data_IF_449171487344
#
_entry.id   IF_449171487344
#
_cell.length_a   1.000
_cell.length_b   1.000
_cell.length_c   1.000
_cell.angle_alpha   90.00
_cell.angle_beta   90.00
_cell.angle_gamma   90.00
#
_symmetry.space_group_name_H-M   'P 1'
#
loop_
_entity.id
_entity.type
_entity.pdbx_description
1 polymer ?
#
# COMPACT_ATOMS: atom_id res chain seq x y z
N UNK A 1 18.47 -25.02 15.92
CA UNK A 1 19.39 -23.91 15.47
C UNK A 1 18.91 -23.71 13.85
N UNK A 2 18.52 -22.99 13.74
CA UNK A 2 18.42 -22.62 12.09
C UNK A 2 19.37 -21.80 11.26
N UNK A 3 20.03 -22.17 10.76
CA UNK A 3 21.23 -21.13 9.66
C UNK A 3 20.76 -19.89 9.49
N UNK A 4 21.43 -18.83 10.29
CA UNK A 4 22.01 -17.40 10.07
C UNK A 4 22.51 -17.11 8.37
N UNK A 5 21.67 -17.18 7.59
CA UNK A 5 21.67 -16.75 6.52
C UNK A 5 22.46 -15.26 6.67
N UNK A 6 23.52 -15.34 5.46
CA UNK A 6 24.73 -14.09 5.27
C UNK A 6 24.21 -12.82 5.35
N UNK A 7 22.70 -12.53 5.21
CA UNK A 7 22.16 -11.82 4.76
C UNK A 7 21.27 -10.72 6.56
N UNK A 8 21.31 -11.59 7.24
CA UNK A 8 21.01 -11.13 8.81
C UNK A 8 22.25 -10.23 9.57
N UNK A 9 22.98 -9.94 9.14
CA UNK A 9 24.09 -9.60 9.73
C UNK A 9 24.68 -8.32 9.13
N UNK A 10 24.36 -8.03 7.49
CA UNK A 10 24.27 -6.50 6.84
C UNK A 10 23.39 -6.00 7.46
N UNK A 11 21.93 -6.51 7.47
CA UNK A 11 20.71 -5.98 7.52
C UNK A 11 21.10 -4.68 8.95
N UNK A 12 21.60 -5.54 10.17
CA UNK A 12 21.89 -4.57 11.20
C UNK A 12 23.43 -3.69 11.41
N UNK A 13 23.53 -3.77 10.30
CA UNK A 13 25.05 -2.90 9.70
C UNK A 13 24.58 -1.20 10.49
N UNK A 14 25.35 -0.32 11.41
CA UNK A 14 24.73 0.87 11.89
C UNK A 14 23.53 1.07 12.70
N UNK A 15 23.07 -0.13 13.28
CA UNK A 15 22.07 0.03 13.77
C UNK A 15 22.36 -0.07 15.38
N UNK A 16 22.30 1.26 16.35
CA UNK A 16 22.38 0.98 17.37
C UNK A 16 20.74 0.67 18.35
N UNK A 17 20.99 -0.58 18.87
CA UNK A 17 20.24 -0.19 20.24
C UNK A 17 20.68 -0.21 21.62
N UNK A 18 19.87 0.22 22.60
CA UNK A 18 20.15 0.93 23.76
C UNK A 18 19.57 -0.03 24.51
N UNK A 19 18.89 -1.34 24.28
CA UNK A 19 18.34 -2.77 24.84
C UNK A 19 19.21 -3.62 24.52
N UNK A 20 19.30 -4.92 25.51
CA UNK A 20 20.19 -6.12 25.30
C UNK A 20 19.30 -6.99 24.32
N UNK A 21 19.78 -8.00 24.14
CA UNK A 21 19.22 -9.20 23.61
C UNK A 21 18.42 -10.21 24.87
N UNK A 22 18.77 -9.82 26.42
CA UNK A 22 18.13 -10.62 27.26
C UNK A 22 17.27 -9.66 27.09
N UNK A 23 17.04 -8.64 26.86
CA UNK A 23 15.61 -7.75 27.76
C UNK A 23 14.71 -8.21 26.28
N UNK A 24 15.20 -8.02 24.94
CA UNK A 24 13.99 -8.87 23.98
C UNK A 24 13.41 -10.15 24.38
N UNK A 25 14.51 -11.25 24.68
CA UNK A 25 14.10 -12.60 24.99
C UNK A 25 12.83 -12.52 26.55
N UNK A 26 13.99 -11.78 27.40
CA UNK A 26 12.75 -11.39 28.39
C UNK A 26 11.34 -11.11 28.28
N UNK A 27 10.80 -10.23 27.26
CA UNK A 27 9.88 -9.46 26.81
C UNK A 27 8.98 -10.27 26.22
N UNK A 28 9.58 -11.16 24.95
CA UNK A 28 9.23 -11.75 23.87
C UNK A 28 7.75 -12.59 24.23
N UNK A 29 7.57 -12.89 25.36
CA UNK A 29 6.58 -14.03 25.84
C UNK A 29 7.73 -15.58 25.56
N UNK A 30 6.54 -16.44 25.53
CA UNK A 30 7.21 -18.07 26.17
C UNK A 30 7.02 -18.70 24.52
N UNK A 31 6.08 -17.92 23.70
CA UNK A 31 5.92 -18.64 22.24
C UNK A 31 6.24 -17.80 21.32
N UNK A 32 6.74 -18.39 19.94
CA UNK A 32 6.95 -17.70 19.18
C UNK A 32 5.67 -17.37 18.05
N UNK A 33 5.19 -16.61 18.18
CA UNK A 33 4.47 -16.20 17.03
C UNK A 33 4.91 -15.16 15.92
N UNK A 34 4.47 -15.90 14.67
CA UNK A 34 5.12 -15.87 13.30
C UNK A 34 4.21 -14.41 12.69
N UNK A 35 4.55 -13.39 12.10
CA UNK A 35 4.43 -12.10 11.19
C UNK A 35 5.04 -12.08 10.08
N UNK A 36 4.59 -13.29 9.05
CA UNK A 36 4.86 -13.57 7.73
C UNK A 36 4.58 -12.27 6.92
N UNK A 37 3.86 -11.93 6.93
CA UNK A 37 3.55 -10.66 6.00
C UNK A 37 4.73 -9.48 5.75
N UNK A 38 4.32 -9.06 7.56
CA UNK A 38 5.79 -8.36 7.90
C UNK A 38 7.03 -8.72 7.74
N UNK A 39 7.22 -9.82 7.73
CA UNK A 39 8.53 -10.45 7.76
C UNK A 39 9.07 -10.31 6.25
N UNK A 40 8.01 -10.78 5.44
CA UNK A 40 8.31 -10.96 3.87
C UNK A 40 8.38 -9.53 3.12
N UNK A 41 7.65 -8.57 3.55
CA UNK A 41 7.39 -6.89 3.12
C UNK A 41 8.57 -6.89 3.62
N UNK A 42 9.74 -6.43 4.88
CA UNK A 42 10.70 -6.18 5.35
C UNK A 42 11.52 -6.62 4.84
N UNK A 43 11.89 -7.27 3.97
CA UNK A 43 13.02 -8.10 3.16
C UNK A 43 12.54 -7.73 2.43
N UNK A 44 11.86 -7.81 1.20
CA UNK A 44 11.40 -7.26 0.20
C UNK A 44 11.89 -5.86 -0.37
N UNK A 45 11.02 -4.95 0.56
CA UNK A 45 11.29 -3.38 0.78
C UNK A 45 12.77 -3.36 1.29
N UNK A 46 13.63 -3.87 1.85
CA UNK A 46 15.20 -3.72 1.95
C UNK A 46 15.77 -3.97 0.55
N UNK A 47 15.52 -5.34 0.03
CA UNK A 47 16.13 -5.56 -1.04
C UNK A 47 15.85 -4.22 -2.43
N UNK A 48 14.54 -4.08 -2.32
CA UNK A 48 14.30 -2.90 -3.29
C UNK A 48 14.81 -1.29 -3.21
N UNK A 49 15.23 -1.40 -2.00
CA UNK A 49 15.92 0.08 -1.64
C UNK A 49 17.33 0.01 -1.79
N UNK A 50 17.75 -1.28 -1.90
CA UNK A 50 19.46 -1.75 -2.81
C UNK A 50 19.68 -1.84 -3.69
N UNK A 51 18.63 -2.42 -4.53
CA UNK A 51 18.72 -3.08 -5.85
C UNK A 51 18.51 -1.58 -6.92
N UNK A 52 17.34 -1.14 -6.27
CA UNK A 52 16.68 -0.08 -7.25
C UNK A 52 16.93 1.10 -7.20
N UNK A 53 16.96 2.14 -8.47
CA UNK A 53 17.81 3.26 -8.42
C UNK A 53 16.72 4.18 -7.11
N UNK A 54 15.77 4.27 -7.21
CA UNK A 54 14.89 4.33 -6.01
C UNK A 54 13.25 3.73 -6.13
N UNK A 55 12.44 3.49 -5.12
CA UNK A 55 11.13 3.06 -5.13
C UNK A 55 10.38 4.25 -4.83
N UNK A 56 9.55 4.13 -6.23
CA UNK A 56 8.27 5.17 -5.93
C UNK A 56 7.21 4.74 -5.48
N UNK A 57 6.33 5.09 -4.93
CA UNK A 57 4.66 5.11 -4.20
C UNK A 57 3.66 6.32 -4.06
N UNK A 58 3.04 5.38 -4.21
CA UNK A 58 1.27 6.96 -3.96
C UNK A 58 0.81 6.41 -2.59
N UNK A 59 0.32 7.14 -1.72
CA UNK A 59 -0.35 7.34 -0.75
C UNK A 59 -1.98 6.19 -0.75
N UNK A 60 -2.07 5.45 -0.37
CA UNK A 60 -3.73 4.58 -0.94
C UNK A 60 -4.11 4.81 0.85
N UNK A 61 -5.22 4.67 0.45
CA UNK A 61 -6.37 4.33 1.73
C UNK A 61 -7.51 3.57 1.68
N UNK A 62 -7.67 2.87 0.41
CA UNK A 62 -8.77 2.07 0.35
C UNK A 62 -7.61 0.48 -0.39
N UNK A 63 -8.09 -0.60 -0.05
CA UNK A 63 -7.50 -2.16 -1.01
C UNK A 63 -7.78 -2.14 -1.97
N UNK A 64 -8.25 -1.30 -2.37
CA UNK A 64 -8.67 -1.13 -4.25
C UNK A 64 -7.48 -0.44 -4.83
N UNK A 65 -7.27 0.90 -4.80
CA UNK A 65 -6.33 1.75 -4.77
C UNK A 65 -5.14 0.95 -4.67
N UNK A 66 -4.61 0.07 -3.62
CA UNK A 66 -3.74 -0.34 -3.52
C UNK A 66 -2.77 -1.53 -4.72
N UNK A 67 -4.55 -2.57 -4.69
CA UNK A 67 -4.36 -3.30 -5.83
C UNK A 67 -4.14 -2.64 -7.65
N UNK A 68 -4.63 -1.81 -7.74
CA UNK A 68 -4.87 -0.90 -8.82
C UNK A 68 -3.30 -0.45 -8.93
N UNK A 69 -2.77 -0.08 -8.06
CA UNK A 69 -0.91 0.97 -7.88
C UNK A 69 -0.18 -0.58 -7.97
N UNK A 70 -0.44 -1.42 -7.64
CA UNK A 70 0.16 -2.90 -7.42
C UNK A 70 0.35 -3.21 -9.34
N UNK A 71 -1.03 -3.67 -10.01
CA UNK A 71 -1.37 -3.65 -11.08
C UNK A 71 -0.58 -3.03 -11.92
N UNK A 72 -0.95 -1.58 -11.93
CA UNK A 72 -0.16 -0.42 -13.17
C UNK A 72 1.29 -0.81 -12.62
N UNK A 73 1.97 -1.63 -11.61
CA UNK A 73 3.56 -1.87 -11.51
C UNK A 73 4.25 -1.26 -10.59
N UNK A 74 3.62 -0.64 -10.04
CA UNK A 74 4.64 0.19 -8.76
C UNK A 74 4.60 -0.94 -7.53
N UNK A 75 6.17 -0.67 -6.73
CA UNK A 75 6.62 -2.16 -6.59
C UNK A 75 6.38 -1.39 -4.77
N UNK A 76 5.64 -0.61 -3.89
CA UNK A 76 5.41 -0.36 -2.83
C UNK A 76 4.40 0.42 -2.76
N UNK A 77 3.81 0.50 -1.94
CA UNK A 77 2.25 1.18 -1.11
C UNK A 77 3.36 2.22 0.31
N UNK A 78 2.62 3.21 0.09
CA UNK A 78 2.76 4.20 1.23
C UNK A 78 0.91 4.50 1.35
N UNK A 79 1.19 4.38 3.31
CA UNK A 79 0.19 4.46 3.65
C UNK A 79 -0.11 5.52 4.84
N UNK A 80 -0.39 6.74 4.48
CA UNK A 80 -0.94 7.89 4.89
C UNK A 80 -1.72 8.22 6.03
N UNK A 81 -1.02 8.57 6.93
CA UNK A 81 -1.98 9.09 8.16
C UNK A 81 -2.76 10.34 8.03
N UNK A 82 -2.39 11.36 7.41
CA UNK A 82 -3.61 12.30 6.65
C UNK A 82 -4.93 11.93 6.21
N UNK A 83 -4.02 10.49 5.24
CA UNK A 83 -5.38 10.46 4.71
C UNK A 83 -6.32 9.52 5.08
N UNK A 84 -5.79 8.56 6.40
CA UNK A 84 -6.26 7.84 7.36
C UNK A 84 -7.22 8.77 8.21
N UNK A 85 -6.95 9.72 8.49
CA UNK A 85 -7.79 10.83 9.27
C UNK A 85 -9.18 11.55 8.69
N UNK A 86 -8.38 11.68 7.16
CA UNK A 86 -9.22 12.50 6.21
C UNK A 86 -10.80 11.37 5.77
N UNK A 87 -10.49 10.34 5.90
CA UNK A 87 -11.43 9.35 5.20
C UNK A 87 -11.79 7.99 5.68
N UNK A 88 -10.51 7.43 6.26
CA UNK A 88 -10.64 5.73 6.68
C UNK A 88 -9.94 5.65 8.00
N UNK A 89 -10.71 6.45 8.63
CA UNK A 89 -10.35 5.74 10.17
C UNK A 89 -11.56 5.08 11.12
N UNK A 90 -10.96 4.92 11.81
CA UNK A 90 -11.85 4.03 13.18
C UNK A 90 -12.90 4.43 13.79
N UNK A 91 -13.21 6.12 13.85
CA UNK A 91 -14.23 7.13 14.15
C UNK A 91 -15.18 7.01 13.18
N UNK A 92 -14.56 6.81 12.21
CA UNK A 92 -15.57 7.38 10.54
C UNK A 92 -15.96 8.82 10.89
N UNK A 93 -15.20 9.79 10.78
CA UNK A 93 -15.37 11.11 11.07
C UNK A 93 -14.16 11.38 10.19
N UNK A 94 -14.55 13.14 9.15
CA UNK A 94 -13.22 13.46 8.64
C UNK A 94 -12.81 14.35 9.29
N UNK A 95 -11.27 14.35 9.86
CA UNK A 95 -10.22 15.25 10.46
C UNK A 95 -9.23 15.21 10.07
N UNK A 96 -8.85 17.02 10.55
CA UNK A 96 -7.40 17.45 9.63
C UNK A 96 -6.09 16.32 10.34
N UNK A 97 -4.99 16.42 9.41
CA UNK A 97 -3.92 15.77 10.48
C UNK A 97 -3.51 16.44 11.35
N UNK A 98 -4.12 15.74 12.55
CA UNK A 98 -3.59 16.25 14.04
C UNK A 98 -4.06 15.06 14.86
N UNK A 99 -3.72 13.92 14.36
CA UNK A 99 -3.76 12.59 15.60
C UNK A 99 -4.54 12.55 16.36
N UNK A 100 -6.08 13.08 15.70
CA UNK A 100 -7.30 12.83 16.47
C UNK A 100 -8.27 11.41 15.92
N UNK A 101 -7.55 10.78 15.19
CA UNK A 101 -8.23 9.42 14.80
C UNK A 101 -8.02 8.47 16.09
N UNK A 102 -8.44 7.26 16.18
CA UNK A 102 -8.00 5.97 17.00
C UNK A 102 -7.06 5.64 16.67
N UNK A 103 -5.77 5.33 17.38
CA UNK A 103 -4.63 4.69 17.08
C UNK A 103 -4.81 2.89 16.50
N UNK A 104 -5.77 2.55 16.56
CA UNK A 104 -5.63 1.47 15.77
C UNK A 104 -6.08 1.31 14.23
N UNK A 105 -6.48 3.09 13.80
CA UNK A 105 -7.03 3.19 12.19
C UNK A 105 -5.87 2.66 11.71
N UNK A 106 -5.06 3.14 11.10
CA UNK A 106 -3.80 2.95 10.37
C UNK A 106 -3.56 1.58 10.37
N UNK A 107 -3.56 0.91 11.60
CA UNK A 107 -3.22 -0.88 11.45
C UNK A 107 -4.51 -1.47 10.96
N UNK A 108 -5.52 -0.99 11.13
CA UNK A 108 -6.77 -1.69 10.11
C UNK A 108 -6.53 -1.27 8.60
N UNK A 109 -6.54 0.04 8.25
CA UNK A 109 -5.93 0.09 6.48
C UNK A 109 -4.70 -0.84 6.23
N UNK A 110 -3.62 -0.89 6.91
CA UNK A 110 -2.59 -1.61 6.67
C UNK A 110 -3.32 -3.67 6.66
N UNK A 111 -3.80 -4.09 7.41
CA UNK A 111 -4.80 -5.06 7.17
C UNK A 111 -5.58 -5.19 6.09
N UNK A 112 -6.33 -4.12 6.17
CA UNK A 112 -7.35 -4.20 4.83
C UNK A 112 -6.59 -4.05 3.57
N UNK A 113 -5.26 -3.40 2.67
CA UNK A 113 -4.50 -3.42 2.15
C UNK A 113 -4.20 -4.83 1.90
N UNK A 114 -3.61 -5.55 2.61
CA UNK A 114 -2.61 -6.90 2.93
C UNK A 114 -4.25 -8.26 2.54
N UNK A 115 -5.34 -7.60 2.90
CA UNK A 115 -6.19 -8.65 2.50
C UNK A 115 -7.13 -8.27 1.44
N UNK A 116 -6.71 -7.25 0.79
CA UNK A 116 -7.02 -7.01 -0.91
C UNK A 116 -5.97 -7.72 -1.79
N UNK A 117 -4.24 -7.39 -1.52
CA UNK A 117 -3.10 -8.31 -2.08
C UNK A 117 -3.44 -9.62 -1.81
N UNK A 118 -4.31 -10.16 -0.89
CA UNK A 118 -4.60 -11.92 -0.81
C UNK A 118 -5.25 -12.19 -1.59
N UNK A 119 -6.33 -11.52 -2.03
CA UNK A 119 -7.74 -11.65 -2.89
C UNK A 119 -6.98 -11.84 -3.98
N UNK A 120 -6.16 -10.84 -4.37
CA UNK A 120 -5.87 -10.74 -6.15
C UNK A 120 -4.74 -12.05 -6.17
N UNK A 121 -3.55 -12.09 -5.10
CA UNK A 121 -2.91 -13.67 -4.97
C UNK A 121 -3.53 -14.95 -4.74
N UNK A 122 -4.72 -15.08 -4.74
CA UNK A 122 -5.58 -15.83 -4.40
C UNK A 122 -6.64 -16.42 -5.58
N UNK A 123 -7.05 -15.64 -6.22
CA UNK A 123 -7.53 -15.49 -7.82
C UNK A 123 -6.46 -16.22 -8.89
N UNK A 124 -5.38 -15.00 -8.76
CA UNK A 124 -3.95 -15.54 -10.00
C UNK A 124 -3.39 -16.69 -9.31
N UNK A 125 -3.68 -17.23 -8.31
CA UNK A 125 -2.79 -18.55 -8.21
C UNK A 125 -3.88 -20.04 -8.46
N UNK A 126 -5.31 -19.39 -8.39
CA UNK A 126 -6.09 -20.52 -8.74
C UNK A 126 -6.23 -20.71 -10.00
N UNK A 127 -5.74 -19.58 -11.10
CA UNK A 127 -5.98 -19.48 -12.63
C UNK A 127 -4.48 -19.99 -12.94
N UNK A 128 -3.54 -20.61 -11.98
CA UNK A 128 -2.22 -20.98 -12.70
C UNK A 128 -1.84 -19.92 -12.95
N UNK A 129 -1.35 -18.74 -12.49
CA UNK A 129 -0.66 -17.77 -12.70
C UNK A 129 0.09 -17.15 -12.11
N UNK A 130 1.36 -16.68 -12.06
CA UNK A 130 2.25 -15.62 -11.01
C UNK A 130 2.95 -14.67 -11.75
N UNK A 131 2.06 -13.77 -12.55
CA UNK A 131 3.10 -12.52 -13.34
C UNK A 131 2.94 -11.57 -12.10
N UNK A 132 2.05 -11.30 -11.29
CA UNK A 132 2.01 -10.34 -10.54
C UNK A 132 2.26 -10.28 -8.94
N UNK A 133 2.86 -9.82 -8.24
CA UNK A 133 3.45 -9.92 -7.37
C UNK A 133 2.72 -9.18 -5.95
N UNK A 134 1.68 -9.61 -5.70
CA UNK A 134 0.67 -8.99 -5.42
C UNK A 134 0.95 -8.28 -3.77
N UNK A 135 1.85 -9.09 -2.84
CA UNK A 135 2.28 -8.35 -1.70
C UNK A 135 3.05 -7.42 -2.00
N UNK A 136 3.32 -6.55 -2.32
CA UNK A 136 3.98 -5.41 -2.36
C UNK A 136 4.34 -4.65 -1.17
N UNK A 137 5.35 -4.47 -0.26
CA UNK A 137 5.39 -3.56 0.65
C UNK A 137 4.76 -2.49 1.21
N UNK A 138 4.34 -2.15 2.37
CA UNK A 138 3.68 -1.25 3.46
C UNK A 138 4.54 -0.31 3.93
N UNK A 139 4.70 1.23 3.97
CA UNK A 139 5.30 1.97 4.77
C UNK A 139 4.35 2.62 4.78
N UNK A 140 4.06 2.43 6.30
CA UNK A 140 3.05 3.11 6.89
C UNK A 140 3.25 4.23 7.58
N UNK A 141 2.43 4.96 8.04
CA UNK A 141 2.67 6.45 8.70
C UNK A 141 2.23 6.09 10.49
N UNK A 142 2.90 6.09 11.12
CA UNK A 142 2.93 6.23 13.18
C UNK A 142 2.60 7.57 13.57
N UNK A 143 2.74 8.30 12.61
CA UNK A 143 3.00 10.05 12.99
C UNK A 143 3.62 10.08 14.23
N UNK A 144 3.85 10.94 15.41
CA UNK A 144 4.34 11.25 16.39
C UNK A 144 4.04 10.07 17.16
N UNK A 145 3.85 8.88 17.06
CA UNK A 145 3.36 7.81 18.10
C UNK A 145 1.97 7.74 19.02
N UNK A 146 1.60 8.88 18.78
CA UNK A 146 0.53 9.23 19.40
C UNK A 146 0.65 8.83 20.91
N UNK A 147 1.05 9.63 21.28
CA UNK A 147 1.86 9.47 22.69
C UNK A 147 3.14 9.61 23.42
N UNK A 148 3.57 8.79 24.50
CA UNK A 148 4.63 8.51 24.87
C UNK A 148 5.40 7.05 24.22
N UNK A 149 6.45 6.84 24.80
CA UNK A 149 7.44 5.31 24.50
C UNK A 149 6.25 4.25 24.46
N UNK A 150 5.46 3.58 24.76
CA UNK A 150 4.76 2.91 24.92
C UNK A 150 3.41 2.90 23.97
N UNK A 151 3.07 3.92 23.92
CA UNK A 151 1.65 4.40 22.67
C UNK A 151 3.15 4.11 21.29
N UNK A 152 3.86 4.20 21.46
CA UNK A 152 4.61 4.01 19.97
C UNK A 152 5.39 2.34 20.13
N UNK A 153 5.24 2.04 21.32
CA UNK A 153 5.43 0.29 21.05
C UNK A 153 4.41 -0.46 20.50
N UNK A 154 3.29 0.04 21.04
CA UNK A 154 2.16 -0.81 20.81
C UNK A 154 1.34 -0.31 19.36
N UNK A 155 1.57 0.69 18.78
CA UNK A 155 1.25 0.87 17.81
C UNK A 155 2.32 0.33 16.38
N UNK A 156 3.46 0.26 16.86
CA UNK A 156 4.69 -0.73 16.11
C UNK A 156 4.41 -1.91 16.00
N UNK A 157 4.00 -2.46 16.98
CA UNK A 157 3.41 -3.94 17.57
C UNK A 157 2.38 -4.22 16.63
N UNK A 158 1.12 -3.06 16.67
CA UNK A 158 0.20 -4.05 15.91
C UNK A 158 0.20 -3.19 14.20
N UNK A 159 1.30 -2.03 14.00
CA UNK A 159 1.48 -2.34 12.76
C UNK A 159 1.94 -3.50 11.71
N UNK A 160 2.96 -4.51 12.50
CA UNK A 160 3.47 -5.49 12.61
C UNK A 160 2.64 -6.78 12.33
N UNK A 161 2.01 -6.74 13.00
CA UNK A 161 0.57 -7.80 13.27
C UNK A 161 -0.13 -7.45 12.05
N UNK A 162 -0.40 -6.19 11.57
CA UNK A 162 -1.00 -6.13 10.28
C UNK A 162 -0.39 -6.32 9.02
N UNK A 163 0.95 -6.83 9.50
CA UNK A 163 1.56 -6.95 8.21
C UNK A 163 2.48 -5.42 7.28
N UNK A 164 2.78 -4.80 7.78
CA UNK A 164 3.33 -3.35 7.59
C UNK A 164 5.07 -3.83 7.12
N UNK A 165 5.54 -3.16 6.31
CA UNK A 165 7.18 -3.93 5.78
C UNK A 165 7.79 -2.53 6.17
N UNK A 166 7.35 -1.41 6.32
CA UNK A 166 8.31 -0.10 7.04
C UNK A 166 7.14 0.73 7.90
N UNK A 167 7.80 1.46 8.98
CA UNK A 167 6.96 2.10 9.55
C UNK A 167 7.79 3.22 9.80
N UNK A 168 7.33 4.43 9.13
CA UNK A 168 7.68 6.25 9.96
C UNK A 168 7.08 6.72 10.95
N UNK A 169 8.47 6.95 11.94
CA UNK A 169 7.90 8.16 13.04
C UNK A 169 8.63 9.50 12.85
N UNK A 170 7.44 10.24 13.18
CA UNK A 170 7.94 11.90 12.55
C UNK A 170 8.93 12.35 13.69
N UNK A 171 9.82 12.74 13.78
CA UNK A 171 10.95 13.33 14.41
C UNK A 171 11.83 14.57 13.58
N UNK A 172 12.20 15.27 13.91
CA UNK A 172 12.65 16.91 13.07
C UNK A 172 13.99 15.91 12.74
N UNK A 173 14.28 16.18 11.74
CA UNK A 173 16.01 15.86 10.87
C UNK A 173 16.98 16.88 11.21
N UNK A 174 17.14 16.63 12.42
CA UNK A 174 18.43 17.15 12.31
C UNK A 174 19.47 17.94 11.56
N UNK A 175 19.89 19.15 11.65
CA UNK A 175 20.74 19.90 10.57
C UNK A 175 22.09 18.97 10.73
N UNK A 176 22.74 18.76 9.51
CA UNK A 176 24.08 18.32 9.51
C UNK A 176 23.85 16.55 9.25
N UNK A 177 22.73 16.02 9.29
CA UNK A 177 22.24 14.37 9.49
C UNK A 177 23.61 13.76 8.11
N UNK A 178 22.97 14.76 6.76
CA UNK A 178 23.95 13.49 5.92
C UNK A 178 25.45 14.07 5.74
N UNK A 179 25.69 14.54 6.44
CA UNK A 179 27.25 15.02 6.74
C UNK A 179 27.37 13.67 7.86
N UNK A 180 27.01 14.04 8.75
CA UNK A 180 27.28 12.33 9.86
C UNK A 180 27.05 11.40 9.83
N UNK A 181 26.36 10.79 8.65
CA UNK A 181 25.74 9.62 8.28
C UNK A 181 26.01 9.65 6.83
N UNK A 182 27.08 9.80 5.94
CA UNK A 182 27.14 9.46 4.82
C UNK A 182 26.68 7.96 4.71
N UNK A 183 26.09 8.05 3.05
CA UNK A 183 25.79 6.86 2.67
C UNK A 183 24.11 6.19 3.40
N UNK A 184 23.53 6.96 4.07
CA UNK A 184 22.75 6.17 4.90
C UNK A 184 21.22 6.55 3.38
N UNK A 185 20.52 5.82 3.54
CA UNK A 185 19.42 5.67 2.54
C UNK A 185 18.73 6.76 3.56
N UNK A 186 17.87 7.79 2.39
CA UNK A 186 17.01 8.46 2.81
C UNK A 186 15.37 8.60 2.13
N UNK A 187 14.62 9.16 2.37
CA UNK A 187 13.12 9.37 2.05
C UNK A 187 13.04 10.47 1.83
N UNK A 188 11.88 10.69 0.52
CA UNK A 188 11.40 11.90 0.22
C UNK A 188 9.75 11.87 -0.23
N UNK A 189 9.53 12.53 1.10
CA UNK A 189 7.96 12.84 0.48
C UNK A 189 7.44 14.42 -1.26
N UNK A 190 6.90 13.23 -1.92
CA UNK A 190 6.72 14.36 -3.04
C UNK A 190 5.48 15.14 -2.54
N UNK A 191 5.42 15.48 -2.12
CA UNK A 191 4.20 16.39 -1.42
C UNK A 191 3.24 16.93 -2.43
N UNK A 192 1.53 16.64 -2.41
CA UNK A 192 0.92 17.08 -3.02
C UNK A 192 0.34 18.78 -2.58
N UNK A 193 0.67 18.99 -1.11
CA UNK A 193 0.61 20.42 -0.49
C UNK A 193 1.54 21.29 -1.29
N UNK A 194 2.67 20.92 -1.92
CA UNK A 194 3.55 22.06 -3.46
C UNK A 194 2.66 22.07 -4.40
N UNK A 195 2.43 23.73 -4.54
CA UNK A 195 1.99 24.02 -6.07
C UNK A 195 3.21 23.42 -7.01
N UNK A 196 3.32 22.20 -7.49
CA UNK A 196 4.67 22.15 -8.34
C UNK A 196 4.64 22.79 -9.44
N UNK A 197 3.97 23.10 -10.66
CA UNK A 197 4.42 23.95 -11.54
C UNK A 197 3.78 25.47 -11.35
N UNK A 198 3.99 26.02 -9.81
CA UNK A 198 4.57 27.70 -9.54
C UNK A 198 6.00 27.32 -9.29
N UNK A 199 7.04 25.88 -8.87
CA UNK A 199 7.59 26.34 -8.46
C UNK A 199 8.75 25.49 -8.77
N UNK A 200 8.16 24.54 -10.03
CA UNK A 200 9.67 23.79 -11.09
C UNK A 200 8.92 23.76 -12.69
N UNK A 201 9.43 23.83 -13.33
CA UNK A 201 9.56 23.49 -14.68
C UNK A 201 9.02 22.13 -14.85
N UNK A 202 8.31 22.06 -15.95
CA UNK A 202 7.69 20.47 -16.47
C UNK A 202 9.07 19.24 -17.03
N UNK A 203 9.98 20.18 -17.08
CA UNK A 203 11.69 19.52 -17.66
C UNK A 203 12.47 19.43 -16.19
N UNK A 204 11.62 20.04 -14.94
CA UNK A 204 12.17 19.93 -13.19
C UNK A 204 11.62 19.16 -12.72
N UNK A 205 10.39 18.86 -13.38
CA UNK A 205 9.13 17.47 -12.75
C UNK A 205 9.48 16.53 -13.10
N UNK A 206 9.47 16.12 -14.50
CA UNK A 206 9.73 14.93 -15.14
C UNK A 206 11.17 14.64 -14.36
N UNK A 207 12.22 15.14 -14.21
CA UNK A 207 13.50 14.62 -13.76
C UNK A 207 13.88 14.81 -12.25
N UNK A 208 12.36 15.09 -11.49
CA UNK A 208 13.13 15.07 -9.78
C UNK A 208 13.31 13.93 -9.02
N UNK A 209 12.33 12.82 -9.42
CA UNK A 209 12.08 11.44 -8.46
C UNK A 209 13.72 10.84 -9.22
N UNK A 210 14.23 11.03 -10.35
CA UNK A 210 15.51 10.62 -10.70
C UNK A 210 16.56 11.38 -9.94
N UNK A 211 17.03 12.03 -9.99
CA UNK A 211 17.55 13.35 -9.48
C UNK A 211 17.68 13.13 -8.12
N UNK A 212 16.38 12.75 -7.42
CA UNK A 212 16.70 12.52 -5.54
C UNK A 212 17.07 11.12 -5.39
N UNK A 213 16.84 10.32 -6.08
CA UNK A 213 17.67 8.65 -6.35
C UNK A 213 18.93 8.95 -6.43
N UNK A 214 19.40 9.71 -7.31
CA UNK A 214 21.09 9.87 -7.74
C UNK A 214 21.82 10.71 -6.11
N UNK A 215 20.74 11.31 -5.43
CA UNK A 215 21.33 12.05 -3.84
C UNK A 215 21.22 11.03 -3.09
N UNK A 216 20.31 9.75 -2.90
CA UNK A 216 20.04 8.55 -2.11
C UNK A 216 19.14 8.84 -1.27
N UNK A 217 18.29 9.32 -2.01
CA UNK A 217 16.36 9.36 -1.75
C UNK A 217 16.14 8.08 -2.37
N UNK A 218 16.03 7.03 -1.76
CA UNK A 218 15.91 5.72 -1.94
C UNK A 218 14.62 4.79 -2.01
N UNK A 219 13.63 5.45 -0.93
CA UNK A 219 12.13 5.89 -0.35
C UNK A 219 11.52 6.96 -1.67
N UNK A 220 10.63 7.08 -2.22
CA UNK A 220 10.14 8.07 -2.46
C UNK A 220 8.70 7.75 -2.73
N UNK A 221 7.27 8.99 -2.67
CA UNK A 221 5.92 8.51 -2.02
C UNK A 221 5.54 10.15 -2.01
N UNK A 222 3.91 10.15 -2.27
CA UNK A 222 3.19 11.20 -2.48
C UNK A 222 2.37 10.75 -1.87
N UNK A 223 2.25 11.77 -0.34
CA UNK A 223 1.42 11.41 0.13
C UNK A 223 -0.07 11.12 0.11
N UNK A 224 -0.88 11.93 -0.41
CA UNK A 224 -2.03 12.44 -0.87
C UNK A 224 -2.88 11.79 -1.86
N UNK A 225 -1.82 11.00 -2.57
CA UNK A 225 -1.82 10.70 -4.08
C UNK A 225 -3.61 10.09 -4.10
N UNK A 226 -3.85 9.22 -3.22
CA UNK A 226 -4.93 8.78 -3.12
C UNK A 226 -6.22 9.24 -3.08
N UNK A 227 -6.21 10.57 -2.25
CA UNK A 227 -7.37 11.10 -1.72
C UNK A 227 -7.90 12.10 -2.86
N UNK A 228 -6.32 12.84 -3.48
CA UNK A 228 -6.36 13.66 -4.66
C UNK A 228 -7.24 13.02 -5.93
N UNK A 229 -7.19 11.69 -6.16
CA UNK A 229 -7.03 10.71 -7.24
C UNK A 229 -9.08 10.63 -7.01
N UNK A 230 -9.43 10.46 -5.42
CA UNK A 230 -10.48 9.68 -5.57
C UNK A 230 -11.81 10.87 -5.45
N UNK A 231 -11.25 12.26 -5.24
CA UNK A 231 -12.46 13.31 -5.30
C UNK A 231 -11.98 13.44 -6.10
N UNK A 232 -11.38 13.90 -7.42
CA UNK A 232 -10.75 14.64 -8.40
C UNK A 232 -12.47 13.62 -9.60
N UNK A 233 -11.95 12.31 -9.56
CA UNK A 233 -12.60 11.85 -10.41
C UNK A 233 -14.17 11.80 -10.05
N UNK A 234 -14.86 11.26 -8.61
CA UNK A 234 -15.43 10.96 -8.31
C UNK A 234 -16.70 12.90 -8.67
N UNK A 235 -16.12 13.90 -8.01
CA UNK A 235 -16.27 15.33 -8.72
C UNK A 235 -16.63 15.29 -9.83
N UNK A 236 -15.68 14.88 -10.95
CA UNK A 236 -15.58 14.94 -12.47
C UNK A 236 -17.01 14.39 -13.38
N UNK A 237 -17.30 13.31 -12.48
CA UNK A 237 -18.28 11.83 -12.92
C UNK A 237 -19.62 12.80 -12.65
N UNK A 238 -19.94 13.00 -10.97
CA UNK A 238 -20.79 13.82 -10.91
C UNK A 238 -21.54 14.60 -11.45
N UNK A 239 -20.53 15.78 -11.89
CA UNK A 239 -20.99 17.23 -12.10
C UNK A 239 -21.56 16.72 -13.87
N UNK A 240 -20.96 16.02 -14.28
CA UNK A 240 -21.09 15.59 -15.38
C UNK A 240 -21.91 14.97 -15.76
N UNK A 241 -22.55 13.91 -14.57
CA UNK A 241 -24.05 13.23 -14.49
C UNK A 241 -24.93 13.73 -14.22
N UNK A 242 -24.74 14.82 -13.57
CA UNK A 242 -25.66 15.74 -13.19
C UNK A 242 -26.41 16.68 -14.16
N UNK A 243 -25.53 16.95 -15.44
CA UNK A 243 -25.51 17.48 -16.38
C UNK A 243 -26.39 16.44 -17.67
N UNK A 244 -25.76 15.54 -17.72
CA UNK A 244 -25.50 14.49 -19.40
C UNK A 244 -26.06 13.08 -18.82
N UNK A 245 -26.38 13.12 -17.51
CA UNK A 245 -26.67 11.60 -17.29
C UNK A 245 -25.99 10.42 -17.49
N UNK A 246 -26.83 9.45 -18.06
CA UNK A 246 -25.69 8.20 -18.31
C UNK A 246 -24.87 8.43 -19.79
N UNK A 247 -24.56 9.33 -20.57
CA UNK A 247 -23.42 9.76 -21.75
C UNK A 247 -22.44 10.14 -20.75
N UNK A 248 -21.99 10.84 -19.33
CA UNK A 248 -21.17 10.57 -18.33
C UNK A 248 -20.65 9.45 -17.95
N UNK A 249 -21.47 8.39 -17.75
CA UNK A 249 -21.30 7.25 -17.22
C UNK A 249 -20.41 6.45 -18.70
N UNK A 250 -21.20 6.15 -19.18
CA UNK A 250 -20.71 5.33 -20.55
C UNK A 250 -19.53 5.84 -20.99
N UNK A 251 -18.97 7.28 -20.73
CA UNK A 251 -17.93 7.35 -21.04
C UNK A 251 -16.59 7.34 -20.71
N UNK A 252 -17.17 7.35 -19.01
CA UNK A 252 -15.73 6.45 -17.87
C UNK A 252 -16.26 5.17 -18.60
N UNK A 253 -16.96 4.30 -19.04
CA UNK A 253 -16.83 2.92 -19.00
C UNK A 253 -16.35 2.52 -20.35
N UNK A 254 -16.04 3.49 -21.35
CA UNK A 254 -14.93 3.23 -22.62
C UNK A 254 -14.08 3.23 -22.10
N UNK A 255 -14.02 4.53 -21.05
CA UNK A 255 -12.41 5.09 -21.05
C UNK A 255 -11.48 3.35 -20.11
N UNK A 256 -11.89 2.85 -19.50
CA UNK A 256 -12.03 1.99 -18.65
C UNK A 256 -11.78 0.22 -19.73
N UNK A 257 -12.17 0.34 -20.61
CA UNK A 257 -12.29 -0.43 -21.74
C UNK A 257 -10.95 -0.24 -22.31
N UNK A 258 -10.92 1.24 -22.51
CA UNK A 258 -9.47 1.34 -23.37
C UNK A 258 -8.44 1.60 -22.24
N UNK A 259 -8.62 0.90 -21.22
CA UNK A 259 -7.55 0.99 -20.30
C UNK A 259 -7.36 -0.14 -20.05
N UNK A 260 -7.64 -1.29 -20.71
CA UNK A 260 -7.29 -3.03 -20.53
C UNK A 260 -6.34 -3.32 -21.33
N UNK A 261 -5.77 -2.84 -22.48
CA UNK A 261 -4.66 -2.82 -23.56
C UNK A 261 -3.66 -2.26 -22.43
N UNK A 262 -3.63 -1.71 -21.52
CA UNK A 262 -2.63 -1.40 -20.60
C UNK A 262 -2.53 -2.25 -18.91
N UNK A 263 -3.15 -3.40 -19.33
CA UNK A 263 -3.45 -4.29 -18.21
C UNK A 263 -4.48 -3.41 -17.00
N UNK A 264 -5.49 -2.79 -17.49
CA UNK A 264 -6.71 -2.74 -16.11
C UNK A 264 -7.65 -3.76 -16.62
N UNK A 265 -8.50 -4.24 -15.43
CA UNK A 265 -9.03 -4.94 -15.40
C UNK A 265 -10.44 -5.18 -14.36
N UNK A 266 -10.52 -4.17 -13.78
CA UNK A 266 -11.95 -3.63 -13.38
C UNK A 266 -13.01 -3.51 -13.74
N UNK A 267 -13.01 -3.15 -14.95
CA UNK A 267 -14.21 -3.67 -16.30
C UNK A 267 -15.18 -4.57 -15.71
N UNK A 268 -14.49 -6.12 -15.89
CA UNK A 268 -15.21 -7.17 -15.35
C UNK A 268 -15.23 -7.15 -13.39
N UNK A 269 -15.99 -6.07 -12.94
CA UNK A 269 -15.46 -5.69 -11.59
C UNK A 269 -16.53 -7.24 -10.76
N UNK A 270 -17.48 -8.22 -11.00
CA UNK A 270 -17.64 -9.27 -10.70
C UNK A 270 -16.59 -9.95 -10.37
N UNK A 271 -15.43 -10.60 -11.61
CA UNK A 271 -14.24 -11.35 -11.65
C UNK A 271 -13.26 -10.87 -10.97
N UNK A 272 -12.93 -9.41 -11.03
CA UNK A 272 -12.22 -8.38 -9.82
C UNK A 272 -12.10 -8.64 -8.29
N UNK A 273 -13.43 -8.71 -8.19
CA UNK A 273 -13.14 -8.65 -6.79
C UNK A 273 -13.31 -10.41 -6.29
N UNK A 274 -13.62 -11.34 -7.04
CA UNK A 274 -13.31 -12.71 -6.83
C UNK A 274 -14.39 -13.41 -6.69
N UNK A 275 -15.60 -12.84 -7.45
CA UNK A 275 -16.49 -14.12 -7.46
C UNK A 275 -16.29 -15.43 -7.69
N UNK A 276 -15.47 -15.55 -9.05
CA UNK A 276 -14.88 -16.88 -9.49
C UNK A 276 -14.34 -17.88 -8.35
N UNK A 277 -13.28 -16.90 -7.62
CA UNK A 277 -12.52 -17.90 -6.93
C UNK A 277 -13.45 -18.32 -5.71
N UNK A 278 -14.93 -17.33 -5.51
CA UNK A 278 -15.79 -18.07 -4.74
C UNK A 278 -16.63 -18.90 -5.42
N UNK A 279 -16.87 -19.21 -6.22
CA UNK A 279 -17.31 -20.23 -6.94
C UNK A 279 -16.68 -21.61 -6.97
N UNK A 280 -15.97 -21.39 -7.35
CA UNK A 280 -14.10 -22.21 -6.70
C UNK A 280 -14.55 -23.35 -5.73
N UNK A 281 -14.37 -22.50 -4.60
CA UNK A 281 -14.98 -22.37 -3.06
C UNK A 281 -15.97 -23.11 -2.76
N UNK A 282 -16.85 -22.38 -3.38
CA UNK A 282 -18.16 -23.48 -3.79
C UNK A 282 -18.35 -24.77 -3.87
N UNK A 283 -17.89 -24.98 -5.44
CA UNK A 283 -17.87 -25.77 -5.88
C UNK A 283 -16.73 -27.03 -5.61
N UNK A 284 -15.98 -26.61 -4.39
CA UNK A 284 -14.71 -27.22 -3.90
C UNK A 284 -15.79 -27.86 -2.73
N UNK A 285 -16.44 -27.38 -2.01
CA UNK A 285 -17.59 -27.57 -0.97
C UNK A 285 -18.45 -28.45 -0.64
N UNK A 286 -18.85 -28.19 -2.16
CA UNK A 286 -20.30 -28.66 -2.72
C UNK A 286 -19.71 -30.14 -3.43
N UNK A 287 -18.24 -30.51 -3.76
CA UNK A 287 -18.24 -31.48 -4.30
C UNK A 287 -18.82 -31.81 -5.61
N UNK A 288 -18.68 -30.31 -6.40
CA UNK A 288 -18.75 -30.15 -8.11
C UNK A 288 -20.43 -30.31 -7.63
N UNK A 289 -21.37 -30.22 -7.26
CA UNK A 289 -22.67 -30.27 -7.06
C UNK A 289 -23.55 -28.94 -6.96
N UNK A 290 -23.02 -28.01 -6.71
CA UNK A 290 -23.30 -26.19 -6.53
C UNK A 290 -23.81 -25.76 -7.94
N UNK A 291 -25.20 -25.77 -7.43
CA UNK A 291 -25.99 -25.10 -8.70
C UNK A 291 -26.21 -23.45 -8.68
N UNK A 292 -25.35 -23.08 -7.73
CA UNK A 292 -26.02 -21.75 -7.29
C UNK A 292 -24.51 -20.80 -7.84
N UNK A 293 -23.74 -21.22 -8.81
CA UNK A 293 -22.64 -20.35 -8.75
C UNK A 293 -23.06 -19.22 -9.77
N UNK A 294 -22.47 -17.88 -9.02
CA UNK A 294 -22.67 -16.78 -9.43
C UNK A 294 -22.06 -15.83 -10.83
N UNK A 295 -21.27 -16.64 -11.46
CA UNK A 295 -20.70 -16.06 -12.67
C UNK A 295 -21.11 -16.97 -13.93
N UNK A 296 -21.74 -17.83 -13.69
CA UNK A 296 -22.27 -18.47 -15.17
C UNK A 296 -24.12 -18.30 -15.22
N UNK A 297 -23.80 -17.48 -15.95
CA UNK A 297 -25.42 -16.93 -17.03
C UNK A 297 -25.38 -15.57 -16.25
N UNK A 298 -24.29 -14.56 -15.44
CA UNK A 298 -24.20 -13.22 -15.16
C UNK A 298 -24.38 -12.43 -16.16
N UNK A 299 -24.32 -11.38 -16.21
CA UNK A 299 -24.53 -10.29 -17.40
C UNK A 299 -22.94 -10.15 -17.68
N UNK A 300 -21.93 -9.94 -16.75
CA UNK A 300 -20.63 -9.98 -17.03
C UNK A 300 -20.23 -11.20 -17.79
N UNK A 301 -20.77 -11.64 -17.55
CA UNK A 301 -20.22 -13.28 -19.27
C UNK A 301 -20.99 -13.06 -20.22
N UNK A 302 -22.33 -12.43 -19.97
CA UNK A 302 -23.14 -12.36 -21.77
C UNK A 302 -22.51 -11.16 -22.52
N UNK A 303 -22.25 -9.94 -21.58
CA UNK A 303 -21.72 -8.26 -22.11
C UNK A 303 -20.59 -8.36 -22.41
N UNK A 304 -19.46 -8.77 -21.34
CA UNK A 304 -18.37 -8.60 -21.45
C UNK A 304 -17.02 -9.79 -21.52
N UNK A 305 -17.81 -10.67 -22.38
CA UNK A 305 -17.08 -11.25 -23.30
C UNK A 305 -16.78 -11.12 -24.37
N UNK A 306 -15.08 -11.04 -24.87
CA UNK A 306 -14.25 -10.54 -25.41
C UNK A 306 -14.00 -12.00 -26.47
#
# INVERSE_FOLDING_TARGET
MASNGSGSAARWNGVKRVYSSQDVERLRGSIKIEHTLARLGAERLWELLHTDPYVPALGAMTGGQAVEMVQAGLKAIYLSGWQVAADANSSMQTYPDQSLYPVDSVPRVVSRINNAFQRMDQMQHSEGRSDIHWFAPIVADAEAGFGGNLNAYELMKALIEAGAAGVHFEVGLPSGYRAAYPGKLLAYNCSPSFNWKKKLSDGDIARFQATLGGWGFKFQFITLAGFHALNYSMFTLARDYATRGMSAYAELQEAEFGAEKSGYRATTHQKFVGTGYFDLVSQVISEGTSSVTALKGSTEEEQFAH
#
